data_IF_801955854488
#
_entry.id   IF_801955854488
#
_cell.length_a   1.000
_cell.length_b   1.000
_cell.length_c   1.000
_cell.angle_alpha   90.00
_cell.angle_beta   90.00
_cell.angle_gamma   90.00
#
_symmetry.space_group_name_H-M   'P 1'
#
loop_
_entity.id
_entity.type
_entity.pdbx_description
1 polymer ?
#
# COMPACT_ATOMS: atom_id res chain seq x y z
N UNK A 1 4.84 13.28 -73.94
CA UNK A 1 4.88 11.69 -73.80
C UNK A 1 5.00 11.13 -72.37
N UNK A 2 3.73 10.73 -71.56
CA UNK A 2 4.29 10.17 -69.98
C UNK A 2 4.70 8.76 -70.29
N UNK A 3 5.76 8.53 -69.59
CA UNK A 3 5.71 7.24 -69.14
C UNK A 3 6.26 7.15 -67.27
N UNK A 4 5.69 6.20 -66.84
CA UNK A 4 5.53 6.21 -64.94
C UNK A 4 6.30 4.86 -64.72
N UNK A 5 6.89 5.07 -63.12
CA UNK A 5 7.11 3.71 -62.16
C UNK A 5 8.85 3.86 -62.73
N UNK A 6 9.57 3.28 -61.01
CA UNK A 6 8.89 2.51 -59.91
C UNK A 6 9.38 3.09 -58.55
N UNK A 7 9.37 3.01 -57.72
CA UNK A 7 9.94 3.17 -56.30
C UNK A 7 9.63 1.79 -55.78
N UNK A 8 10.57 1.42 -55.80
CA UNK A 8 10.88 -0.29 -54.81
C UNK A 8 10.81 -0.14 -52.83
N UNK A 9 9.62 -0.43 -52.21
CA UNK A 9 9.76 -0.36 -51.18
C UNK A 9 10.25 -1.91 -50.66
N UNK A 10 11.21 -1.87 -49.98
CA UNK A 10 11.68 -2.94 -49.15
C UNK A 10 10.79 -3.33 -48.08
N UNK A 11 9.70 -4.32 -48.03
CA UNK A 11 8.90 -4.46 -46.66
C UNK A 11 9.56 -6.04 -47.02
N UNK A 12 10.46 -5.91 -45.35
CA UNK A 12 10.62 -7.01 -45.02
C UNK A 12 9.92 -7.93 -44.08
N UNK A 13 9.51 -8.80 -44.43
CA UNK A 13 8.00 -9.69 -43.94
C UNK A 13 8.64 -10.50 -42.76
N UNK A 14 9.48 -10.71 -41.73
CA UNK A 14 9.07 -11.65 -40.37
C UNK A 14 8.16 -12.73 -40.23
N UNK A 15 8.13 -13.58 -40.88
CA UNK A 15 7.42 -15.05 -40.44
C UNK A 15 7.96 -15.58 -39.45
N UNK A 16 7.65 -15.13 -38.23
CA UNK A 16 7.28 -16.57 -37.33
C UNK A 16 6.29 -17.64 -37.26
N UNK A 17 6.81 -18.10 -37.72
CA UNK A 17 6.33 -19.68 -37.48
C UNK A 17 5.45 -20.02 -35.87
N UNK A 18 4.30 -20.22 -35.97
CA UNK A 18 3.08 -20.97 -35.24
C UNK A 18 3.54 -22.61 -35.19
N UNK A 19 4.15 -22.95 -34.40
CA UNK A 19 4.29 -24.72 -33.91
C UNK A 19 2.96 -24.55 -32.83
N UNK A 20 1.84 -25.16 -33.48
CA UNK A 20 0.31 -25.59 -32.37
C UNK A 20 1.01 -27.15 -32.00
N UNK A 21 1.39 -26.97 -30.98
CA UNK A 21 0.98 -29.09 -30.35
C UNK A 21 0.19 -28.36 -28.72
N UNK A 22 -1.03 -29.38 -29.49
CA UNK A 22 -2.15 -29.61 -28.62
C UNK A 22 -1.54 -30.80 -27.97
N UNK A 23 -1.89 -30.31 -26.18
CA UNK A 23 -1.89 -31.22 -25.06
C UNK A 23 -2.84 -30.78 -24.70
N UNK A 24 -3.88 -31.67 -24.02
CA UNK A 24 -5.01 -31.56 -23.73
C UNK A 24 -4.35 -31.90 -22.02
N UNK A 25 -5.50 -31.16 -20.87
CA UNK A 25 -6.08 -31.57 -19.27
C UNK A 25 -6.41 -30.48 -18.86
N UNK A 26 -7.87 -30.63 -18.52
CA UNK A 26 -8.74 -30.32 -17.49
C UNK A 26 -8.32 -28.88 -16.41
N UNK A 27 -9.45 -28.44 -16.28
CA UNK A 27 -9.23 -27.30 -14.68
C UNK A 27 -9.57 -28.16 -13.82
N UNK A 28 -8.95 -28.41 -12.80
CA UNK A 28 -9.69 -28.60 -10.99
C UNK A 28 -9.11 -26.81 -10.77
N UNK A 29 -9.98 -26.11 -10.32
CA UNK A 29 -9.91 -24.88 -9.35
C UNK A 29 -10.40 -25.63 -8.33
N UNK A 30 -9.71 -26.15 -6.86
CA UNK A 30 -10.09 -25.86 -5.58
C UNK A 30 -9.47 -24.24 -4.95
N UNK A 31 -11.13 -24.60 -4.14
CA UNK A 31 -10.98 -22.82 -3.21
C UNK A 31 -9.93 -23.09 -2.07
N UNK A 32 -8.84 -22.52 -1.96
CA UNK A 32 -8.15 -22.63 -0.59
C UNK A 32 -9.21 -22.08 0.65
N UNK A 33 -9.38 -23.01 0.92
CA UNK A 33 -10.26 -23.02 2.64
C UNK A 33 -9.20 -23.18 3.38
N UNK A 34 -8.48 -21.88 3.85
CA UNK A 34 -7.79 -21.51 4.94
C UNK A 34 -8.79 -22.53 6.72
N UNK A 35 -8.91 -23.75 7.33
CA UNK A 35 -9.29 -24.54 8.11
C UNK A 35 -8.79 -25.66 8.15
N UNK A 36 -7.09 -25.66 8.97
CA UNK A 36 -7.04 -26.91 9.88
C UNK A 36 -5.21 -26.23 10.66
N UNK A 37 -5.49 -26.26 11.60
CA UNK A 37 -3.93 -26.21 12.15
C UNK A 37 -4.18 -27.26 13.15
N UNK A 38 -2.86 -28.07 12.50
CA UNK A 38 -2.84 -29.39 13.88
C UNK A 38 -1.96 -29.28 14.42
N UNK A 39 -1.66 -29.11 15.55
CA UNK A 39 -1.06 -28.63 17.21
C UNK A 39 0.01 -30.57 16.90
N UNK A 40 0.97 -30.28 16.64
CA UNK A 40 2.73 -30.84 17.23
C UNK A 40 3.92 -29.83 17.14
N UNK A 41 4.23 -29.84 18.60
CA UNK A 41 5.15 -28.96 18.74
C UNK A 41 6.60 -29.89 19.23
N UNK A 42 7.67 -30.01 18.32
CA UNK A 42 8.61 -30.53 19.02
C UNK A 42 9.91 -29.58 18.63
N UNK A 43 11.16 -28.91 19.81
CA UNK A 43 12.26 -28.04 19.41
C UNK A 43 13.47 -28.31 18.85
N UNK A 44 14.20 -27.20 18.26
CA UNK A 44 15.39 -27.14 17.69
C UNK A 44 15.22 -25.95 17.01
N UNK A 45 16.44 -24.99 17.34
CA UNK A 45 16.76 -23.69 16.75
C UNK A 45 15.42 -22.97 15.90
N UNK A 46 14.81 -22.08 16.91
CA UNK A 46 14.01 -21.05 16.67
C UNK A 46 14.18 -19.49 15.77
N UNK A 47 14.96 -20.10 14.54
CA UNK A 47 14.79 -18.17 14.33
C UNK A 47 13.42 -17.82 14.19
N UNK A 48 13.63 -16.50 15.49
CA UNK A 48 12.27 -15.81 15.78
C UNK A 48 11.52 -15.13 14.46
N UNK A 49 11.03 -15.95 13.83
CA UNK A 49 9.99 -15.37 12.64
C UNK A 49 8.91 -14.31 13.21
N UNK A 50 9.66 -13.05 14.12
CA UNK A 50 8.63 -12.40 14.63
C UNK A 50 7.67 -12.24 13.34
N UNK A 51 6.52 -13.26 13.26
CA UNK A 51 5.69 -12.91 12.21
C UNK A 51 4.94 -10.94 12.96
N UNK A 52 5.03 -10.26 12.43
CA UNK A 52 4.36 -9.17 12.39
C UNK A 52 2.97 -9.53 12.32
N UNK A 53 1.98 -9.69 12.75
CA UNK A 53 0.70 -9.58 12.80
C UNK A 53 0.05 -8.07 12.83
N UNK A 54 0.33 -8.33 10.78
CA UNK A 54 -0.64 -7.09 10.77
C UNK A 54 -1.88 -7.30 11.43
N UNK A 55 -2.35 -6.20 12.33
CA UNK A 55 -3.50 -5.96 13.05
C UNK A 55 -4.35 -5.56 11.60
N UNK A 56 -5.19 -6.48 11.37
CA UNK A 56 -6.06 -6.29 10.44
C UNK A 56 -7.33 -5.23 10.72
N UNK A 57 -7.14 -4.11 10.73
CA UNK A 57 -7.83 -3.15 11.03
C UNK A 57 -8.38 -2.63 9.78
N UNK A 58 -9.78 -3.23 9.61
CA UNK A 58 -10.13 -3.11 8.71
C UNK A 58 -9.69 -1.59 8.33
N UNK A 59 -8.84 -1.64 7.09
CA UNK A 59 -8.24 -0.42 6.02
C UNK A 59 -9.07 0.61 6.08
N UNK A 60 -8.85 1.43 5.87
CA UNK A 60 -9.44 3.15 5.66
C UNK A 60 -10.33 3.11 4.47
N UNK A 61 -10.15 2.01 3.08
CA UNK A 61 -11.23 1.99 2.20
C UNK A 61 -12.32 1.12 2.92
N UNK A 62 -11.92 -0.37 3.09
CA UNK A 62 -13.51 -1.36 3.89
C UNK A 62 -14.55 -0.21 5.26
N UNK A 63 -13.01 0.87 5.79
CA UNK A 63 -14.29 1.46 6.46
C UNK A 63 -15.30 2.21 5.75
N UNK A 64 -14.59 3.12 4.45
CA UNK A 64 -15.22 3.67 3.93
C UNK A 64 -16.57 3.29 2.93
N UNK A 65 -16.36 1.88 2.51
CA UNK A 65 -17.09 1.28 2.02
C UNK A 65 -18.13 0.88 2.50
N UNK A 66 -18.08 0.38 3.85
CA UNK A 66 -18.95 -0.02 4.78
C UNK A 66 -20.03 1.28 5.13
N UNK A 67 -19.16 2.66 5.34
CA UNK A 67 -19.86 4.01 5.93
C UNK A 67 -21.28 4.25 4.65
N UNK A 68 -20.76 4.08 3.13
CA UNK A 68 -21.23 4.55 1.72
C UNK A 68 -22.71 3.40 1.89
N UNK A 69 -22.62 2.51 2.43
CA UNK A 69 -23.28 1.36 1.92
C UNK A 69 -23.60 1.08 -0.17
N UNK A 70 -24.93 1.48 -0.18
CA UNK A 70 -25.63 1.26 -1.07
C UNK A 70 -25.49 2.71 -2.22
N UNK A 71 -24.50 3.50 -1.58
CA UNK A 71 -24.57 5.14 -1.98
C UNK A 71 -23.57 4.66 -3.53
N UNK A 72 -23.76 5.52 -4.53
CA UNK A 72 -22.63 5.51 -5.60
C UNK A 72 -21.15 5.71 -5.08
N UNK A 73 -20.61 4.76 -5.98
CA UNK A 73 -19.36 5.26 -5.38
C UNK A 73 -18.46 6.50 -5.34
N UNK A 74 -18.50 7.39 -6.29
CA UNK A 74 -18.28 8.90 -5.74
C UNK A 74 -18.24 9.19 -4.57
N UNK A 75 -19.34 8.80 -3.47
CA UNK A 75 -19.28 8.93 -2.35
C UNK A 75 -18.05 8.50 -1.44
N UNK A 76 -17.27 7.75 -1.91
CA UNK A 76 -16.17 7.31 -1.41
C UNK A 76 -14.43 7.91 -1.04
N UNK A 77 -15.16 9.08 -2.07
CA UNK A 77 -13.71 10.22 -1.96
C UNK A 77 -14.22 10.82 -0.86
N UNK A 78 -14.91 11.66 -0.60
CA UNK A 78 -15.35 12.55 0.51
C UNK A 78 -15.32 11.62 1.93
N UNK A 79 -15.53 10.29 2.04
CA UNK A 79 -15.29 10.19 3.47
C UNK A 79 -13.81 9.43 3.58
N UNK A 80 -13.39 9.38 2.55
CA UNK A 80 -11.66 9.02 2.57
C UNK A 80 -10.98 10.34 2.66
N UNK A 81 -11.43 11.47 2.11
CA UNK A 81 -10.63 12.92 2.66
C UNK A 81 -11.07 13.08 3.65
N UNK A 82 -12.36 12.56 4.63
CA UNK A 82 -12.94 13.37 5.53
C UNK A 82 -11.65 12.29 6.92
N UNK A 83 -11.84 11.11 6.29
CA UNK A 83 -10.90 9.99 7.27
C UNK A 83 -9.47 10.55 7.26
N UNK A 84 -8.46 11.02 6.13
CA UNK A 84 -7.14 12.25 6.10
C UNK A 84 -6.85 13.16 6.50
N UNK A 85 -8.08 14.18 6.99
CA UNK A 85 -8.17 15.29 7.66
C UNK A 85 -8.09 14.92 9.30
N UNK A 86 -8.53 13.76 9.11
CA UNK A 86 -8.54 13.35 11.32
C UNK A 86 -7.65 12.98 11.30
N UNK A 87 -7.00 11.77 10.79
CA UNK A 87 -5.56 10.82 11.14
C UNK A 87 -4.49 11.97 10.87
N UNK A 88 -4.91 12.87 9.63
CA UNK A 88 -3.77 14.17 10.37
C UNK A 88 -3.84 15.15 11.41
N UNK A 89 -4.80 15.21 11.73
CA UNK A 89 -5.22 15.87 12.94
C UNK A 89 -4.32 15.11 14.35
N UNK A 90 -5.28 13.97 14.05
CA UNK A 90 -4.14 12.58 15.28
C UNK A 90 -2.79 12.49 15.15
N UNK A 91 -2.51 12.20 14.32
CA UNK A 91 -0.82 11.99 13.97
C UNK A 91 -0.03 13.63 14.42
N UNK A 92 -0.30 14.59 14.02
CA UNK A 92 -0.13 16.22 14.54
C UNK A 92 0.31 16.05 16.43
N UNK A 93 -0.87 16.30 16.77
CA UNK A 93 -1.37 15.78 18.38
C UNK A 93 -0.41 14.93 18.86
N UNK A 94 -0.42 13.69 18.03
CA UNK A 94 0.61 12.71 19.18
C UNK A 94 1.87 12.94 18.96
N UNK A 95 2.48 13.44 17.79
CA UNK A 95 3.28 14.11 17.36
C UNK A 95 4.09 15.07 18.58
N UNK A 96 2.98 16.47 19.03
CA UNK A 96 3.66 17.26 19.32
C UNK A 96 3.09 17.17 21.14
N UNK A 97 2.66 15.59 21.27
CA UNK A 97 2.38 15.29 22.93
C UNK A 97 3.67 14.48 22.99
N UNK A 98 4.37 13.58 22.27
CA UNK A 98 5.72 13.18 22.42
C UNK A 98 6.74 14.02 22.27
N UNK A 99 6.98 14.96 21.43
CA UNK A 99 7.66 15.91 21.26
C UNK A 99 7.77 17.12 22.77
N UNK A 100 6.72 17.39 23.63
CA UNK A 100 6.54 18.17 24.90
C UNK A 100 7.19 17.11 25.64
N UNK A 101 6.64 15.80 25.88
CA UNK A 101 7.18 15.01 26.63
C UNK A 101 8.23 14.77 26.74
N UNK A 102 9.34 15.01 25.55
CA UNK A 102 10.91 14.23 25.57
C UNK A 102 11.38 15.93 25.89
N UNK A 103 10.78 16.90 25.68
CA UNK A 103 11.42 18.59 26.41
C UNK A 103 11.00 18.58 27.78
N UNK A 104 10.28 17.41 28.68
CA UNK A 104 10.38 17.17 29.88
C UNK A 104 11.32 16.91 30.82
N UNK A 105 11.86 16.06 29.71
CA UNK A 105 12.85 15.11 30.58
C UNK A 105 14.30 15.89 30.63
N UNK A 106 14.22 17.03 30.13
CA UNK A 106 15.27 17.83 30.75
C UNK A 106 16.81 17.71 30.53
N UNK A 107 16.85 16.26 29.72
CA UNK A 107 18.76 15.12 29.85
C UNK A 107 19.38 15.99 29.08
N UNK A 108 20.88 15.83 29.02
CA UNK A 108 22.17 16.39 28.14
C UNK A 108 21.56 15.98 26.53
N UNK A 109 20.82 14.85 26.78
CA UNK A 109 20.81 13.99 25.54
C UNK A 109 19.20 14.57 25.04
N UNK A 110 18.34 15.74 25.67
CA UNK A 110 16.94 15.69 24.88
C UNK A 110 17.20 16.19 23.56
N UNK A 111 18.02 17.71 23.36
CA UNK A 111 18.45 18.04 22.16
C UNK A 111 18.35 16.76 20.83
N UNK A 112 19.65 16.00 20.75
CA UNK A 112 19.64 14.68 20.09
C UNK A 112 18.33 14.51 19.81
N UNK A 113 17.77 13.70 20.81
CA UNK A 113 15.91 12.74 20.86
C UNK A 113 15.22 14.10 19.77
N UNK A 114 15.00 15.37 20.44
CA UNK A 114 14.36 16.21 19.77
C UNK A 114 14.41 16.22 17.90
N UNK A 115 15.85 16.11 17.58
CA UNK A 115 16.53 16.44 16.40
C UNK A 115 15.90 14.80 15.55
N UNK A 116 16.09 13.34 16.22
CA UNK A 116 16.18 12.24 15.97
C UNK A 116 14.69 12.15 15.73
N UNK A 117 13.37 12.70 16.96
CA UNK A 117 12.31 12.63 16.48
C UNK A 117 11.98 13.53 15.18
N UNK A 118 12.17 14.30 14.96
CA UNK A 118 11.98 14.86 13.87
C UNK A 118 12.51 14.65 12.37
N UNK A 119 13.65 14.46 12.48
CA UNK A 119 14.16 13.42 11.61
C UNK A 119 13.53 11.80 10.95
N UNK A 120 12.78 11.43 12.14
CA UNK A 120 12.05 10.46 11.75
C UNK A 120 10.69 10.25 11.38
N UNK A 121 10.19 11.35 11.98
CA UNK A 121 8.39 11.89 11.26
C UNK A 121 9.08 12.73 9.58
N UNK A 122 9.72 13.28 9.30
CA UNK A 122 10.46 13.34 7.88
C UNK A 122 10.50 12.54 6.94
N UNK A 123 11.07 11.50 7.61
CA UNK A 123 11.25 10.39 6.41
C UNK A 123 10.59 9.49 6.65
N UNK A 124 9.38 9.27 7.49
CA UNK A 124 7.78 8.71 7.89
C UNK A 124 7.42 9.26 6.46
N UNK A 125 7.27 10.58 6.40
CA UNK A 125 5.89 11.43 5.17
C UNK A 125 6.78 10.71 4.14
N UNK A 126 8.08 11.07 3.86
CA UNK A 126 8.36 10.70 2.10
C UNK A 126 7.85 9.18 2.11
N UNK A 127 8.13 8.16 2.64
CA UNK A 127 8.00 6.88 3.06
C UNK A 127 6.33 6.61 2.10
N UNK A 128 5.64 7.47 3.33
CA UNK A 128 4.21 7.22 2.97
C UNK A 128 3.69 7.46 1.81
N UNK A 129 4.04 8.54 1.30
CA UNK A 129 3.94 9.34 -0.11
C UNK A 129 4.26 8.04 -1.47
N UNK A 130 5.85 7.81 -1.01
CA UNK A 130 6.27 6.82 -2.31
C UNK A 130 5.42 5.60 -1.97
N UNK A 131 5.50 5.17 -0.88
CA UNK A 131 4.66 3.60 -0.67
C UNK A 131 3.58 3.46 -1.19
N UNK A 132 2.61 4.90 -0.76
CA UNK A 132 1.22 4.62 -1.26
C UNK A 132 1.16 5.13 -2.60
N UNK A 133 1.90 5.70 -3.04
CA UNK A 133 1.78 5.99 -4.73
C UNK A 133 2.22 4.82 -5.43
N UNK A 134 3.20 3.89 -5.09
CA UNK A 134 3.54 2.48 -5.71
C UNK A 134 2.33 1.66 -5.39
N UNK A 135 1.61 1.77 -4.47
CA UNK A 135 0.54 1.19 -4.34
C UNK A 135 -0.68 1.33 -5.29
N UNK A 136 -1.00 2.51 -5.58
CA UNK A 136 -1.55 2.87 -6.32
C UNK A 136 -1.84 2.65 -7.36
N UNK A 137 0.08 2.80 -8.17
CA UNK A 137 0.19 2.44 -9.63
C UNK A 137 0.38 1.39 -9.57
N UNK A 138 0.49 -0.20 -8.87
CA UNK A 138 0.02 -1.43 -9.05
C UNK A 138 -0.94 -1.81 -9.30
N UNK A 139 -2.24 -1.05 -9.11
CA UNK A 139 -3.61 -1.58 -9.58
C UNK A 139 -3.64 -1.43 -11.26
N UNK A 140 -2.88 -0.66 -11.94
CA UNK A 140 -2.49 0.02 -13.73
C UNK A 140 -3.61 1.21 -13.90
N UNK A 141 -4.20 2.25 -13.01
CA UNK A 141 -4.66 3.39 -12.83
C UNK A 141 -6.44 3.11 -12.68
N UNK A 142 -6.98 4.16 -13.32
CA UNK A 142 -8.45 4.66 -13.16
C UNK A 142 -8.44 4.89 -11.67
N UNK A 143 -10.08 5.00 -11.36
CA UNK A 143 -10.47 5.79 -10.11
C UNK A 143 -9.79 4.62 -9.01
N UNK A 144 -10.11 3.31 -9.36
CA UNK A 144 -9.51 2.68 -8.38
C UNK A 144 -8.07 2.67 -7.35
N UNK A 145 -7.52 3.46 -8.53
CA UNK A 145 -5.78 3.60 -7.92
C UNK A 145 -5.70 4.41 -7.01
N UNK A 146 -6.85 5.80 -7.09
CA UNK A 146 -7.11 6.87 -6.35
C UNK A 146 -7.49 6.34 -4.94
N UNK A 147 -8.76 5.65 -4.71
CA UNK A 147 -9.16 5.31 -3.69
C UNK A 147 -7.86 4.57 -2.88
N UNK A 148 -7.14 3.79 -3.40
CA UNK A 148 -5.96 2.61 -2.87
C UNK A 148 -4.85 3.49 -2.23
N UNK A 149 -4.80 4.70 -3.24
CA UNK A 149 -3.16 5.55 -2.82
C UNK A 149 -4.06 6.46 -1.46
N UNK A 150 -5.11 6.84 -1.52
CA UNK A 150 -6.05 7.82 -0.66
C UNK A 150 -6.05 6.66 0.79
N UNK A 151 -6.28 5.45 0.51
CA UNK A 151 -6.98 5.06 1.90
C UNK A 151 -5.31 4.39 2.17
N UNK A 152 -4.39 3.80 1.35
CA UNK A 152 -2.86 3.50 2.31
C UNK A 152 -2.45 4.89 2.95
N UNK A 153 -2.31 5.98 2.07
CA UNK A 153 -2.08 7.55 3.22
C UNK A 153 -2.85 7.18 4.60
N UNK A 154 -3.98 7.25 4.60
CA UNK A 154 -4.95 7.19 5.85
C UNK A 154 -4.31 5.87 7.15
N UNK A 155 -4.41 4.45 6.22
CA UNK A 155 -3.53 3.64 7.11
C UNK A 155 -2.29 3.57 7.77
N UNK A 156 -1.45 3.81 7.34
CA UNK A 156 -0.24 4.60 7.54
C UNK A 156 0.09 5.58 8.47
N UNK A 157 -1.10 6.33 8.11
CA UNK A 157 -0.85 7.72 9.45
C UNK A 157 -1.55 6.99 10.57
N UNK A 158 -2.55 6.24 9.99
CA UNK A 158 -2.93 5.69 11.90
C UNK A 158 -1.89 4.96 12.01
N UNK A 159 -1.21 4.21 11.81
CA UNK A 159 0.06 3.28 11.92
C UNK A 159 1.12 4.14 12.83
N UNK A 160 1.21 5.50 11.87
CA UNK A 160 2.46 6.15 13.30
C UNK A 160 1.68 6.82 14.27
N UNK A 161 0.50 6.97 13.84
CA UNK A 161 -0.19 7.91 15.30
C UNK A 161 -0.03 7.00 16.57
N UNK A 162 0.08 5.55 16.22
CA UNK A 162 0.18 4.52 17.23
C UNK A 162 1.27 4.25 17.88
N UNK A 163 2.88 4.45 16.71
CA UNK A 163 3.75 4.60 17.23
C UNK A 163 4.81 5.80 17.75
N UNK A 164 3.84 7.13 17.86
CA UNK A 164 3.97 8.10 18.37
C UNK A 164 3.22 7.98 20.11
N UNK A 165 2.25 7.82 20.07
CA UNK A 165 1.52 7.55 21.37
C UNK A 165 1.84 6.46 22.17
N UNK A 166 2.65 5.28 22.13
CA UNK A 166 3.01 4.10 22.22
C UNK A 166 4.23 4.49 23.23
#
# INVERSE_FOLDING_TARGET
MRKLISVVAVATSFAMGTAFAQAPAKPDVNPITNGAINTAVTPTTTAAKIAVTSDAHAGALNECYNTIGDQPRTALQPCLEGKTREVTSQMNIAYKKLEAQTKEIDSSATAKALTSLLASQKAFEKFKDAQCQWEGDSVMGGSGSGDILSSCKVDLMRWRTKQLSD
#
